data_IF_443844996905
#
_entry.id   IF_443844996905
#
_cell.length_a   1.000
_cell.length_b   1.000
_cell.length_c   1.000
_cell.angle_alpha   90.00
_cell.angle_beta   90.00
_cell.angle_gamma   90.00
#
_symmetry.space_group_name_H-M   'P 1'
#
loop_
_entity.id
_entity.type
_entity.pdbx_description
1 polymer ?
#
# COMPACT_ATOMS: atom_id res chain seq x y z
N UNK A 1 14.19 -9.90 -12.71
CA UNK A 1 15.19 -10.11 -11.75
C UNK A 1 13.96 -9.09 -10.66
N UNK A 2 13.55 -10.21 -9.65
CA UNK A 2 12.88 -9.69 -8.78
C UNK A 2 13.63 -9.27 -7.57
N UNK A 3 13.40 -7.86 -7.28
CA UNK A 3 14.44 -7.39 -5.88
C UNK A 3 14.48 -8.21 -4.63
N UNK A 4 15.23 -8.25 -4.12
CA UNK A 4 15.29 -8.66 -2.49
C UNK A 4 14.31 -8.61 -1.59
N UNK A 5 14.42 -7.38 -1.41
CA UNK A 5 12.94 -6.13 -0.51
C UNK A 5 11.54 -6.92 -0.83
N UNK A 6 10.97 -7.60 -2.27
CA UNK A 6 9.69 -8.36 -2.30
C UNK A 6 10.01 -9.68 -1.39
N UNK A 7 11.46 -10.30 -0.97
CA UNK A 7 10.94 -11.80 -0.22
C UNK A 7 11.02 -11.47 1.25
N UNK A 8 11.22 -9.92 1.72
CA UNK A 8 11.33 -9.98 3.27
C UNK A 8 10.05 -9.98 3.74
N UNK A 9 9.07 -9.64 2.98
CA UNK A 9 7.87 -9.35 3.07
C UNK A 9 6.96 -10.30 3.00
N UNK A 10 6.79 -11.53 2.38
CA UNK A 10 6.16 -12.54 1.54
C UNK A 10 5.88 -13.17 2.23
N UNK A 11 4.76 -12.89 3.26
CA UNK A 11 3.63 -14.08 4.02
C UNK A 11 2.75 -14.04 2.94
N UNK A 12 2.83 -15.09 2.43
CA UNK A 12 1.01 -15.59 1.60
C UNK A 12 -0.11 -14.43 2.41
N UNK A 13 -0.91 -14.44 1.58
CA UNK A 13 -2.37 -13.87 2.44
C UNK A 13 -3.18 -14.95 3.12
N UNK A 14 -3.33 -16.61 3.13
CA UNK A 14 -3.49 -17.22 3.39
C UNK A 14 -2.91 -17.88 4.82
N UNK A 15 -1.53 -17.50 5.07
CA UNK A 15 -0.70 -16.95 6.19
C UNK A 15 -0.58 -16.55 7.48
N UNK A 16 -0.91 -15.01 6.77
CA UNK A 16 -1.58 -14.31 7.64
C UNK A 16 -2.88 -14.44 8.21
N UNK A 17 -3.83 -14.54 7.54
CA UNK A 17 -5.21 -15.10 7.92
C UNK A 17 -5.37 -16.64 8.83
N UNK A 18 -4.40 -17.38 9.07
CA UNK A 18 -4.44 -18.09 9.74
C UNK A 18 -3.62 -17.50 11.16
N UNK A 19 -2.46 -17.24 10.99
CA UNK A 19 -2.14 -16.41 12.35
C UNK A 19 -3.44 -15.42 13.04
N UNK A 20 -4.02 -14.49 12.14
CA UNK A 20 -5.14 -14.01 12.83
C UNK A 20 -6.03 -15.11 13.86
N UNK A 21 -6.73 -15.99 13.07
CA UNK A 21 -7.43 -17.16 13.10
C UNK A 21 -7.19 -17.65 14.50
N UNK A 22 -5.81 -18.67 14.31
CA UNK A 22 -4.97 -19.22 15.47
C UNK A 22 -4.85 -18.36 16.62
N UNK A 23 -4.70 -16.98 16.65
CA UNK A 23 -4.74 -15.95 17.91
C UNK A 23 -6.31 -15.69 18.27
N UNK A 24 -7.13 -15.66 17.67
CA UNK A 24 -8.43 -16.08 18.07
C UNK A 24 -9.09 -16.77 18.42
N UNK A 25 -8.61 -17.62 18.44
CA UNK A 25 -9.06 -18.92 18.83
C UNK A 25 -8.21 -19.41 20.39
N UNK A 26 -6.85 -19.03 20.34
CA UNK A 26 -6.33 -18.85 21.64
C UNK A 26 -6.90 -18.02 22.62
N UNK A 27 -7.53 -16.88 21.89
CA UNK A 27 -7.53 -15.70 23.03
C UNK A 27 -9.09 -15.89 23.45
N UNK A 28 -9.87 -16.57 22.37
CA UNK A 28 -11.26 -16.72 22.72
C UNK A 28 -12.01 -15.95 22.18
N UNK A 29 -11.94 -15.49 20.99
CA UNK A 29 -12.29 -14.32 20.26
C UNK A 29 -13.00 -14.99 18.83
N UNK A 30 -14.28 -14.64 19.16
CA UNK A 30 -15.21 -15.08 17.64
C UNK A 30 -14.81 -13.87 16.53
N UNK A 31 -13.95 -14.53 15.80
CA UNK A 31 -14.26 -14.00 14.47
C UNK A 31 -15.48 -14.22 13.66
N UNK A 32 -16.07 -13.04 13.40
CA UNK A 32 -17.20 -12.41 12.90
C UNK A 32 -17.02 -12.31 11.28
N UNK A 33 -15.81 -11.37 11.20
CA UNK A 33 -16.15 -10.83 9.74
C UNK A 33 -14.48 -10.94 9.21
N UNK A 34 -14.16 -11.49 8.04
CA UNK A 34 -12.90 -11.29 7.80
C UNK A 34 -12.33 -9.68 6.42
N UNK A 35 -11.30 -8.84 6.38
CA UNK A 35 -11.35 -7.81 5.75
C UNK A 35 -9.44 -8.11 5.30
N UNK A 36 -9.64 -8.59 3.51
CA UNK A 36 -8.30 -8.58 3.16
C UNK A 36 -8.05 -7.69 2.36
N UNK A 37 -6.85 -7.06 2.24
CA UNK A 37 -6.44 -5.55 1.34
C UNK A 37 -5.55 -6.46 0.58
N UNK A 38 -5.61 -6.27 -0.78
CA UNK A 38 -4.81 -6.65 -1.55
C UNK A 38 -3.77 -5.53 -2.50
N UNK A 39 -2.75 -6.08 -1.77
CA UNK A 39 -1.43 -4.62 -1.62
C UNK A 39 -1.23 -4.61 -3.51
N UNK A 40 -1.42 -5.21 -4.19
CA UNK A 40 -1.03 -5.16 -5.73
C UNK A 40 -2.39 -4.17 -6.77
N UNK A 41 -2.61 -3.50 -6.12
CA UNK A 41 -3.57 -2.43 -7.28
C UNK A 41 -3.81 -1.26 -6.29
N UNK A 42 -2.71 -0.08 -6.77
CA UNK A 42 -2.78 1.37 -6.67
C UNK A 42 -4.14 2.18 -6.26
N UNK A 43 -5.04 1.70 -6.38
CA UNK A 43 -6.73 2.45 -6.33
C UNK A 43 -7.61 1.26 -5.72
N UNK A 44 -6.95 0.11 -5.41
CA UNK A 44 -7.93 -0.79 -4.55
C UNK A 44 -7.66 -1.14 -3.10
N UNK A 45 -6.51 -0.73 -2.41
CA UNK A 45 -6.13 -0.96 -1.15
C UNK A 45 -6.86 -0.46 0.00
N UNK A 46 -7.64 0.14 -0.35
CA UNK A 46 -8.47 1.21 0.78
C UNK A 46 -10.17 0.18 1.05
N UNK A 47 -10.32 -0.22 0.25
CA UNK A 47 -11.58 -0.75 -0.03
C UNK A 47 -12.27 -2.17 1.17
N UNK A 48 -11.32 -2.78 1.91
CA UNK A 48 -11.64 -3.55 2.76
C UNK A 48 -11.27 -2.77 3.63
N UNK A 49 -10.21 -1.86 4.20
CA UNK A 49 -10.59 -0.81 5.45
C UNK A 49 -11.73 -0.36 5.59
N UNK A 50 -12.30 0.46 4.60
CA UNK A 50 -13.38 1.28 4.46
C UNK A 50 -14.93 0.14 4.64
N UNK A 51 -14.94 -0.66 4.06
CA UNK A 51 -15.77 -2.13 4.60
C UNK A 51 -15.83 -2.26 5.61
N UNK A 52 -14.86 -2.92 6.76
CA UNK A 52 -14.76 -2.46 7.83
C UNK A 52 -15.26 -1.61 9.12
N UNK A 53 -14.57 -0.45 8.58
CA UNK A 53 -15.63 0.78 9.35
C UNK A 53 -16.65 0.41 9.35
N UNK A 54 -17.94 0.05 7.81
CA UNK A 54 -18.74 -0.14 7.94
C UNK A 54 -19.62 -0.90 8.46
N UNK A 55 -18.90 -1.91 8.67
CA UNK A 55 -19.26 -2.94 9.60
C UNK A 55 -19.07 -2.93 11.15
N UNK A 56 -18.28 -2.08 11.29
CA UNK A 56 -18.00 -1.97 12.26
C UNK A 56 -19.08 -0.60 13.03
N UNK A 57 -19.56 0.40 12.33
CA UNK A 57 -20.61 0.90 12.56
C UNK A 57 -21.55 0.56 12.76
N UNK A 58 -21.98 -0.44 12.02
CA UNK A 58 -23.30 -1.06 12.03
C UNK A 58 -24.02 -2.31 12.96
N UNK A 59 -22.44 -2.73 13.28
CA UNK A 59 -22.36 -3.64 14.52
C UNK A 59 -22.06 -3.51 16.07
N UNK A 60 -22.81 -2.43 16.47
CA UNK A 60 -21.53 -2.14 17.57
C UNK A 60 -21.42 -3.03 18.78
N UNK A 61 -22.04 -4.33 18.51
CA UNK A 61 -21.28 -4.76 19.67
C UNK A 61 -20.17 -6.28 19.37
N UNK A 62 -19.86 -5.81 18.08
CA UNK A 62 -18.00 -5.45 17.76
C UNK A 62 -17.36 -4.62 18.16
N UNK A 63 -16.68 -5.15 18.92
CA UNK A 63 -15.57 -4.42 20.17
C UNK A 63 -14.18 -4.25 19.73
N UNK A 64 -14.03 -5.60 18.63
CA UNK A 64 -11.99 -6.29 18.36
C UNK A 64 -12.13 -6.18 17.38
N UNK A 65 -10.95 -5.16 17.00
CA UNK A 65 -10.40 -5.82 15.54
C UNK A 65 -9.05 -6.46 15.59
N UNK A 66 -8.77 -7.45 14.86
CA UNK A 66 -7.43 -7.87 14.87
C UNK A 66 -6.53 -7.72 13.86
N UNK A 67 -5.32 -7.29 13.79
CA UNK A 67 -4.46 -6.75 12.82
C UNK A 67 -3.47 -7.62 13.04
N UNK A 68 -2.39 -7.87 11.82
CA UNK A 68 -1.02 -8.60 11.85
C UNK A 68 0.35 -7.01 12.77
N UNK A 69 -0.08 -5.99 12.36
CA UNK A 69 0.67 -5.03 12.77
C UNK A 69 0.14 -3.87 12.44
N UNK A 70 1.13 -2.59 12.90
CA UNK A 70 0.48 -1.32 12.76
C UNK A 70 0.03 -0.49 11.49
N UNK A 71 1.29 -0.49 10.73
CA UNK A 71 1.16 -0.44 9.44
C UNK A 71 0.31 -0.78 8.07
N UNK A 72 -0.33 -1.89 9.14
CA UNK A 72 -1.75 -2.59 7.72
C UNK A 72 -2.47 -2.28 8.71
N UNK A 73 -2.46 -1.35 9.64
CA UNK A 73 -4.12 -0.73 9.74
C UNK A 73 -4.20 0.95 10.00
N UNK A 74 -3.04 1.61 9.84
CA UNK A 74 -2.81 2.78 9.89
C UNK A 74 -1.82 2.96 8.72
N UNK A 75 -2.44 3.46 7.83
CA UNK A 75 -1.47 4.61 6.59
C UNK A 75 -1.19 6.21 7.41
N UNK A 76 -2.08 6.86 8.05
CA UNK A 76 -2.18 8.35 8.24
C UNK A 76 -2.43 8.39 10.04
N UNK A 77 -2.63 9.19 10.12
CA UNK A 77 -3.12 10.27 11.33
C UNK A 77 -4.35 10.11 11.05
N UNK A 78 -5.26 10.12 10.29
CA UNK A 78 -6.38 10.25 10.22
C UNK A 78 -7.24 8.42 10.60
N UNK A 79 -6.60 7.95 9.96
CA UNK A 79 -6.79 6.13 9.94
C UNK A 79 -6.94 6.06 11.45
N UNK A 80 -5.66 6.67 12.40
CA UNK A 80 -5.84 6.49 13.78
C UNK A 80 -7.15 7.09 14.25
N UNK A 81 -7.18 8.07 14.21
CA UNK A 81 -8.20 9.07 14.69
C UNK A 81 -9.86 8.58 14.29
N UNK A 82 -10.12 7.73 13.46
CA UNK A 82 -10.93 7.14 13.02
C UNK A 82 -11.01 5.95 13.86
N UNK A 83 -10.08 5.37 14.28
CA UNK A 83 -10.34 3.75 14.72
C UNK A 83 -10.54 4.10 16.01
N UNK A 84 -10.00 5.40 16.89
CA UNK A 84 -9.74 5.84 18.35
C UNK A 84 -11.39 6.20 18.97
N UNK A 85 -12.35 6.49 17.88
CA UNK A 85 -13.27 7.65 17.65
C UNK A 85 -14.35 6.47 17.37
N UNK A 86 -13.74 5.52 17.36
CA UNK A 86 -14.84 3.93 17.57
C UNK A 86 -14.62 3.62 18.67
N UNK A 87 -13.86 3.72 19.49
CA UNK A 87 -14.08 3.37 20.54
C UNK A 87 -13.86 1.61 20.97
N UNK A 88 -13.25 0.34 19.86
CA UNK A 88 -12.68 -0.33 19.70
C UNK A 88 -11.24 -1.27 20.26
N UNK A 89 -11.20 -1.89 20.95
CA UNK A 89 -10.08 -2.63 20.98
C UNK A 89 -9.41 -3.54 19.72
N UNK A 90 -8.25 -3.06 19.58
CA UNK A 90 -7.40 -3.41 18.09
C UNK A 90 -6.19 -4.19 18.88
N UNK A 91 -5.66 -5.23 18.51
CA UNK A 91 -4.72 -6.35 18.33
C UNK A 91 -4.07 -6.31 17.64
N UNK A 92 -2.88 -6.03 17.70
CA UNK A 92 -1.43 -6.14 16.83
C UNK A 92 -0.66 -7.47 16.89
N UNK A 93 -1.23 -8.51 16.57
CA UNK A 93 -0.87 -10.09 17.23
C UNK A 93 0.83 -10.22 16.78
N UNK A 94 1.46 -9.36 15.74
CA UNK A 94 2.75 -9.82 16.20
C UNK A 94 4.00 -8.40 16.24
N UNK A 95 3.31 -7.24 16.84
CA UNK A 95 3.45 -6.58 18.12
C UNK A 95 3.62 -7.14 19.22
N UNK A 96 2.37 -8.14 19.68
CA UNK A 96 1.80 -8.25 21.23
C UNK A 96 1.55 -7.14 21.80
N UNK A 97 0.80 -5.87 20.82
CA UNK A 97 0.20 -5.12 21.89
C UNK A 97 -1.58 -5.00 21.59
N UNK A 98 -2.00 -4.88 22.26
CA UNK A 98 -3.99 -4.58 22.42
C UNK A 98 -3.52 -3.18 22.65
N UNK A 99 -4.33 -2.17 22.12
CA UNK A 99 -5.09 -1.07 22.37
C UNK A 99 -6.36 -0.63 22.49
N UNK A 100 -6.63 -0.53 23.48
CA UNK A 100 -8.18 -0.31 24.33
C UNK A 100 -8.27 0.54 24.62
N UNK A 101 -9.63 1.64 24.72
CA UNK A 101 -9.67 3.29 25.21
C UNK A 101 -9.27 3.43 26.67
N UNK A 102 -9.25 2.24 27.35
CA UNK A 102 -8.71 2.03 28.48
C UNK A 102 -6.75 2.21 29.07
N UNK A 103 -6.60 2.22 28.34
CA UNK A 103 -5.05 2.09 28.00
C UNK A 103 -4.33 3.39 28.75
N UNK A 104 -3.45 3.58 29.30
CA UNK A 104 -2.86 4.75 29.95
C UNK A 104 -2.71 5.67 29.09
N UNK A 105 -2.37 7.33 29.24
CA UNK A 105 -2.43 8.25 28.02
C UNK A 105 -0.92 7.76 27.83
N UNK A 106 0.07 7.38 28.41
CA UNK A 106 1.27 6.94 28.20
C UNK A 106 1.41 6.33 26.76
N UNK A 107 0.70 5.39 26.62
CA UNK A 107 0.74 3.79 26.00
C UNK A 107 0.37 4.67 24.49
N UNK A 108 -1.49 5.06 24.93
CA UNK A 108 -1.78 5.68 23.51
C UNK A 108 -0.67 6.84 22.99
N UNK A 109 0.00 7.28 23.69
CA UNK A 109 1.21 8.81 23.22
C UNK A 109 2.17 7.48 22.34
N UNK A 110 2.92 6.72 23.02
CA UNK A 110 3.88 6.01 22.16
C UNK A 110 3.18 5.11 20.99
N UNK A 111 1.81 5.33 20.92
CA UNK A 111 1.33 4.01 19.91
C UNK A 111 1.41 5.43 18.96
N UNK A 112 1.20 6.69 19.09
CA UNK A 112 1.32 7.55 18.33
C UNK A 112 2.06 7.76 17.87
N UNK A 113 3.23 7.70 18.37
CA UNK A 113 4.91 8.06 17.85
C UNK A 113 4.60 7.24 16.92
N UNK A 114 4.89 5.80 17.25
CA UNK A 114 5.35 4.56 16.33
C UNK A 114 4.15 4.64 15.26
N UNK A 115 2.74 5.40 15.09
CA UNK A 115 2.17 5.39 13.64
C UNK A 115 3.15 6.84 13.11
N UNK A 116 3.63 7.77 13.57
CA UNK A 116 4.07 8.95 13.09
C UNK A 116 5.27 8.31 12.44
N UNK A 117 6.21 7.16 12.80
CA UNK A 117 7.65 6.74 12.11
C UNK A 117 7.40 5.45 11.50
N UNK A 118 6.09 4.94 11.29
CA UNK A 118 5.89 4.33 10.34
C UNK A 118 5.47 4.84 9.12
N UNK A 119 4.81 5.81 8.96
CA UNK A 119 4.52 6.55 8.37
C UNK A 119 5.48 7.39 7.62
N UNK A 120 6.35 8.01 7.90
CA UNK A 120 8.21 8.54 8.03
C UNK A 120 8.60 7.47 6.95
N UNK A 121 9.03 6.60 7.27
CA UNK A 121 9.68 5.31 6.72
C UNK A 121 8.72 5.36 5.70
N UNK A 122 7.34 4.61 5.35
CA UNK A 122 6.83 4.30 3.85
C UNK A 122 7.07 6.02 3.00
N UNK A 123 7.02 7.19 3.56
CA UNK A 123 7.20 8.39 3.00
C UNK A 123 8.26 8.56 2.25
N UNK A 124 9.58 8.46 2.70
CA UNK A 124 10.82 8.18 3.25
C UNK A 124 11.18 7.00 1.92
N UNK A 125 10.60 6.21 1.72
CA UNK A 125 10.62 4.73 0.91
C UNK A 125 10.51 5.31 -0.68
N UNK A 126 9.32 5.73 -0.17
CA UNK A 126 8.50 6.85 -1.60
C UNK A 126 9.25 7.85 -2.15
N UNK A 127 10.08 8.79 -1.65
CA UNK A 127 10.93 9.31 -1.95
C UNK A 127 12.34 8.76 -2.84
N UNK A 128 12.81 7.85 -1.18
CA UNK A 128 14.30 7.17 -2.43
C UNK A 128 13.69 6.70 -3.86
N UNK A 129 12.68 6.41 -3.39
CA UNK A 129 12.11 5.46 -4.56
C UNK A 129 12.01 6.44 -5.96
N UNK A 130 11.74 7.48 -6.05
CA UNK A 130 11.73 8.50 -7.09
C UNK A 130 12.92 9.37 -7.50
N UNK A 131 13.89 9.09 -6.62
CA UNK A 131 15.11 9.66 -6.63
C UNK A 131 15.69 9.00 -7.75
N UNK A 132 15.69 7.51 -7.10
CA UNK A 132 16.53 6.24 -7.81
C UNK A 132 15.87 5.87 -9.22
N UNK A 133 14.30 6.39 -9.69
CA UNK A 133 13.79 6.70 -10.68
C UNK A 133 14.06 7.76 -11.76
N UNK A 134 14.31 9.11 -10.77
CA UNK A 134 14.58 10.12 -11.37
C UNK A 134 16.26 10.22 -11.56
N UNK A 135 17.18 9.67 -11.11
CA UNK A 135 18.20 9.05 -11.43
C UNK A 135 18.43 8.36 -12.86
N UNK A 136 17.65 7.31 -12.45
CA UNK A 136 17.74 6.74 -13.81
C UNK A 136 17.64 7.09 -15.28
N UNK A 137 16.39 8.00 -15.15
CA UNK A 137 16.02 8.55 -15.80
C UNK A 137 17.21 9.85 -16.52
N UNK A 138 18.15 10.71 -15.86
CA UNK A 138 18.93 11.54 -16.45
C UNK A 138 20.06 10.80 -16.87
N UNK A 139 20.86 9.18 -16.37
CA UNK A 139 21.62 8.49 -16.86
C UNK A 139 20.85 7.91 -18.44
N UNK A 140 19.96 8.56 -18.94
CA UNK A 140 19.26 8.38 -20.29
C UNK A 140 18.79 6.42 -20.32
N UNK A 141 18.24 6.45 -18.67
CA UNK A 141 17.41 4.55 -18.84
C UNK A 141 15.56 5.40 -18.80
N UNK A 142 15.09 4.18 -19.47
CA UNK A 142 13.76 4.55 -19.44
C UNK A 142 13.31 3.91 -18.06
N UNK A 143 12.75 4.38 -16.80
CA UNK A 143 12.96 3.29 -15.42
C UNK A 143 11.24 2.92 -15.59
N UNK A 144 10.29 2.87 -16.77
CA UNK A 144 9.06 3.02 -16.04
C UNK A 144 8.66 2.36 -17.35
N UNK A 145 7.25 1.62 -17.82
CA UNK A 145 6.72 1.21 -18.99
C UNK A 145 6.92 2.43 -20.26
N UNK A 146 7.25 1.51 -21.64
CA UNK A 146 7.37 2.16 -22.70
C UNK A 146 5.86 2.77 -22.68
N UNK A 147 5.67 4.29 -23.81
CA UNK A 147 4.38 5.24 -23.87
C UNK A 147 3.89 4.13 -24.87
N UNK A 148 2.93 3.71 -25.54
CA UNK A 148 1.82 3.15 -26.83
C UNK A 148 3.12 3.78 -27.86
N UNK A 149 3.47 2.91 -28.93
CA UNK A 149 4.04 3.54 -30.18
C UNK A 149 5.34 3.07 -29.56
N UNK A 150 5.90 3.21 -28.56
CA UNK A 150 7.18 2.89 -28.22
C UNK A 150 7.63 1.65 -27.57
N UNK A 151 8.30 0.50 -27.76
CA UNK A 151 9.31 -0.49 -26.66
C UNK A 151 9.89 -0.53 -25.92
N UNK A 152 10.56 -0.88 -24.77
CA UNK A 152 11.18 -1.10 -23.76
C UNK A 152 12.72 -1.79 -24.18
N UNK A 153 13.36 -1.34 -24.86
CA UNK A 153 14.79 -2.00 -25.83
C UNK A 153 15.57 -2.17 -24.71
N UNK A 154 16.87 -2.89 -24.91
CA UNK A 154 18.46 -2.76 -24.12
C UNK A 154 19.15 -2.37 -25.16
N UNK A 155 19.82 -1.41 -25.21
CA UNK A 155 20.97 -0.62 -26.03
C UNK A 155 22.29 -1.66 -25.76
N UNK A 156 23.24 -1.42 -26.66
CA UNK A 156 24.26 -2.55 -26.84
C UNK A 156 25.41 -2.46 -25.44
N UNK A 157 24.74 -1.91 -24.65
CA UNK A 157 25.78 -1.93 -23.49
C UNK A 157 24.48 -2.46 -21.99
N UNK A 158 23.29 -3.07 -22.55
CA UNK A 158 22.69 -3.51 -21.51
C UNK A 158 21.35 -2.24 -21.17
N UNK A 159 21.44 -1.37 -20.91
CA UNK A 159 20.60 -0.68 -20.55
C UNK A 159 19.54 -0.57 -21.46
N UNK A 160 18.27 -0.29 -20.14
CA UNK A 160 17.16 -0.41 -20.44
C UNK A 160 16.55 1.11 -21.29
N UNK A 161 16.34 1.44 -22.25
CA UNK A 161 16.26 2.71 -23.38
C UNK A 161 14.80 2.24 -24.09
N UNK A 162 14.00 3.11 -24.41
CA UNK A 162 12.92 3.23 -25.53
C UNK A 162 13.07 3.26 -26.90
N UNK A 163 12.85 2.57 -27.80
CA UNK A 163 13.17 2.41 -29.41
C UNK A 163 11.39 2.61 -29.71
N UNK A 164 10.94 3.21 -31.31
CA UNK A 164 10.29 3.01 -31.49
C UNK A 164 9.68 2.06 -31.73
N UNK A 165 8.04 1.53 -32.07
CA UNK A 165 7.81 0.35 -32.00
C UNK A 165 7.46 0.28 -33.45
N UNK A 166 7.77 -0.83 -34.52
CA UNK A 166 7.75 -1.03 -36.03
C UNK A 166 6.30 -1.06 -36.23
N UNK A 167 5.32 -1.36 -35.65
CA UNK A 167 3.79 -1.60 -36.09
C UNK A 167 3.34 -0.63 -35.20
N UNK A 168 3.68 -0.21 -34.17
CA UNK A 168 2.47 0.94 -33.27
C UNK A 168 3.26 1.99 -33.18
N UNK A 169 4.15 2.61 -33.98
CA UNK A 169 4.99 3.40 -33.94
C UNK A 169 4.17 4.63 -34.96
N UNK A 170 4.14 4.05 -36.12
CA UNK A 170 3.67 4.56 -37.63
C UNK A 170 1.87 5.04 -36.96
N UNK A 171 1.42 4.48 -36.20
CA UNK A 171 0.12 4.50 -36.19
C UNK A 171 -0.30 5.76 -35.05
N UNK A 172 0.77 5.67 -34.22
CA UNK A 172 0.92 6.96 -33.19
C UNK A 172 0.90 8.62 -33.70
N UNK A 173 2.06 8.06 -34.76
CA UNK A 173 2.75 9.22 -35.66
C UNK A 173 1.19 9.91 -36.27
N UNK A 174 0.77 9.17 -36.90
CA UNK A 174 -0.74 8.97 -37.91
C UNK A 174 -1.98 10.08 -37.24
N UNK A 175 -2.28 9.55 -35.68
CA UNK A 175 -3.00 10.41 -35.18
C UNK A 175 -2.47 11.32 -33.89
N UNK A 176 -1.60 11.18 -33.67
CA UNK A 176 -0.87 12.81 -33.80
C UNK A 176 -0.94 14.21 -34.87
N UNK A 177 -0.67 13.58 -35.73
CA UNK A 177 -0.44 14.23 -37.30
C UNK A 177 -2.27 14.75 -37.46
N UNK A 178 -3.19 14.55 -37.11
CA UNK A 178 -4.65 14.56 -37.42
C UNK A 178 -5.32 15.71 -36.09
N UNK A 179 -4.98 16.13 -35.11
CA UNK A 179 -5.20 17.09 -33.84
C UNK A 179 -5.09 18.46 -34.60
N UNK A 180 -6.19 19.15 -35.48
CA UNK A 180 -5.48 20.37 -35.32
C UNK A 180 -5.57 21.42 -34.04
N UNK A 181 -4.39 22.50 -33.93
CA UNK A 181 -3.49 23.15 -33.04
C UNK A 181 -4.96 23.57 -32.47
N UNK A 182 -5.10 23.68 -31.33
CA UNK A 182 -5.67 24.18 -30.42
C UNK A 182 -4.93 24.99 -29.84
N UNK A 183 -5.43 26.18 -29.56
CA UNK A 183 -4.48 27.64 -29.18
C UNK A 183 -4.83 27.00 -27.36
N UNK A 184 -3.82 27.34 -26.61
CA UNK A 184 -3.74 27.14 -25.08
C UNK A 184 -3.91 28.84 -24.75
N UNK A 185 -4.81 29.37 -23.84
CA UNK A 185 -4.45 30.41 -23.12
C UNK A 185 -4.11 30.56 -22.20
#
# INVERSE_FOLDING_TARGET
>A
MSTPDQQREGYSIPTRVKLLEDYAALNGIAVVSSHVDLETARKSSRTAFGNMLRYLRRYPEVRIILVEKTDRLYRNLKDWAIIDDLGVEVHFVKENVVMSDGCRSSEKFVHGIKVLMAKAYIDNLSEETRKGMLEKAQQGHWPSCAPVGYRNVKDGQGRKVIAADPELGPIVTRCSTGMPQGHIP
#
